data_IF_935596320227
#
_entry.id   IF_935596320227
#
_cell.length_a   1.000
_cell.length_b   1.000
_cell.length_c   1.000
_cell.angle_alpha   90.00
_cell.angle_beta   90.00
_cell.angle_gamma   90.00
#
_symmetry.space_group_name_H-M   'P 1'
#
loop_
_entity.id
_entity.type
_entity.pdbx_description
1 polymer ?
#
# COMPACT_ATOMS: atom_id res chain seq x y z
N UNK A 1 -15.78 -1.39 -2.02
CA UNK A 1 -14.46 -1.84 -1.60
C UNK A 1 -13.81 -2.03 -2.89
N UNK A 2 -12.61 -2.01 -3.05
CA UNK A 2 -12.07 -2.51 -4.04
C UNK A 2 -11.38 -4.20 -4.52
N UNK A 3 -11.58 -4.33 -5.50
CA UNK A 3 -10.63 -5.64 -5.38
C UNK A 3 -9.18 -5.70 -4.47
N UNK A 4 -9.09 -6.55 -3.93
CA UNK A 4 -7.53 -6.76 -3.50
C UNK A 4 -6.93 -6.32 -4.32
N UNK A 5 -5.37 -6.14 -4.17
CA UNK A 5 -4.33 -5.49 -4.95
C UNK A 5 -3.57 -6.77 -5.58
N UNK A 6 -3.46 -7.81 -5.02
CA UNK A 6 -3.19 -9.30 -5.42
C UNK A 6 -4.04 -9.96 -6.60
N UNK A 7 -4.98 -9.32 -6.82
CA UNK A 7 -6.45 -10.54 -7.10
C UNK A 7 -6.43 -9.65 -8.38
N UNK A 8 -6.53 -8.22 -8.13
CA UNK A 8 -6.58 -7.19 -9.80
C UNK A 8 -5.06 -7.70 -10.24
N UNK A 9 -3.92 -7.53 -9.60
CA UNK A 9 -2.19 -8.06 -10.44
C UNK A 9 -2.43 -9.20 -10.95
N UNK A 10 -3.35 -10.38 -10.24
CA UNK A 10 -3.11 -11.46 -10.83
C UNK A 10 -4.13 -11.57 -12.01
N UNK A 11 -5.31 -10.69 -12.27
CA UNK A 11 -6.52 -10.82 -13.23
C UNK A 11 -5.20 -10.08 -14.46
N UNK A 12 -5.31 -8.96 -13.91
CA UNK A 12 -4.18 -8.33 -15.26
C UNK A 12 -3.53 -9.15 -15.99
N UNK A 13 -2.66 -9.54 -14.99
CA UNK A 13 -1.31 -10.27 -15.70
C UNK A 13 -1.67 -11.52 -16.02
N UNK A 14 -2.36 -12.44 -15.30
CA UNK A 14 -2.54 -13.60 -15.95
C UNK A 14 -3.56 -13.49 -17.44
N UNK A 15 -4.76 -12.71 -17.44
CA UNK A 15 -5.70 -12.28 -18.94
C UNK A 15 -4.60 -11.47 -20.09
N UNK A 16 -3.80 -10.87 -19.89
CA UNK A 16 -3.58 -9.62 -20.70
C UNK A 16 -4.46 -8.61 -20.48
N UNK A 17 -5.61 -8.67 -20.04
CA UNK A 17 -6.89 -7.67 -20.47
C UNK A 17 -6.66 -6.87 -19.19
N UNK A 18 -6.43 -5.74 -19.36
CA UNK A 18 -6.73 -4.11 -18.45
C UNK A 18 -8.12 -3.54 -19.16
N UNK A 19 -9.26 -3.74 -17.93
CA UNK A 19 -10.45 -3.36 -18.15
C UNK A 19 -10.69 -2.06 -17.03
N UNK A 20 -9.86 -1.44 -16.36
CA UNK A 20 -9.39 -0.12 -15.58
C UNK A 20 -8.24 0.57 -15.23
N UNK A 21 -8.14 1.07 -14.36
CA UNK A 21 -6.57 1.31 -13.93
C UNK A 21 -6.03 0.60 -13.18
N UNK A 22 -4.82 0.74 -13.69
CA UNK A 22 -4.14 -0.30 -13.18
C UNK A 22 -3.46 -0.10 -11.39
N UNK A 23 -2.93 1.46 -12.08
CA UNK A 23 -2.83 2.33 -10.73
C UNK A 23 -3.70 2.92 -10.17
N UNK A 24 -4.41 2.29 -9.19
CA UNK A 24 -5.43 3.19 -8.08
C UNK A 24 -5.19 4.21 -6.99
N UNK A 25 -5.75 5.05 -6.99
CA UNK A 25 -5.71 5.81 -5.69
C UNK A 25 -6.78 6.09 -4.94
N UNK A 26 -6.96 4.92 -4.52
CA UNK A 26 -8.04 4.34 -3.20
C UNK A 26 -8.21 4.72 -1.77
N UNK A 27 -6.66 5.09 -1.08
CA UNK A 27 -5.90 4.99 0.07
C UNK A 27 -6.48 3.49 0.80
N UNK A 28 -7.32 2.81 0.09
CA UNK A 28 -7.05 1.29 0.32
C UNK A 28 -5.86 0.91 1.25
N UNK A 29 -5.90 -0.20 2.30
CA UNK A 29 -4.84 -0.96 2.68
C UNK A 29 -5.38 -2.28 2.30
N UNK A 30 -4.20 -2.81 1.68
CA UNK A 30 -4.57 -4.74 1.61
C UNK A 30 -3.40 -5.21 2.25
N UNK A 31 -3.40 -5.92 2.89
CA UNK A 31 -2.36 -7.09 3.50
C UNK A 31 -2.30 -8.17 2.45
N UNK A 32 -0.37 -7.91 1.77
CA UNK A 32 -0.17 -8.75 1.18
C UNK A 32 0.51 -9.96 2.09
N UNK A 33 0.73 -10.00 3.11
CA UNK A 33 1.18 -10.96 4.23
C UNK A 33 0.88 -10.26 5.68
N UNK A 34 1.11 -11.61 6.42
CA UNK A 34 1.49 -10.55 7.92
C UNK A 34 1.86 -9.84 7.92
N UNK A 35 3.54 -9.48 7.99
CA UNK A 35 4.42 -8.66 8.53
C UNK A 35 4.14 -7.46 6.73
N UNK A 36 3.60 -7.67 5.57
CA UNK A 36 3.90 -6.64 4.68
C UNK A 36 2.29 -5.84 4.02
N UNK A 37 1.68 -4.83 4.00
CA UNK A 37 0.92 -4.50 3.62
C UNK A 37 0.86 -3.00 2.70
N UNK A 38 -0.14 -3.16 1.43
CA UNK A 38 0.33 -1.67 0.16
C UNK A 38 -0.81 -1.31 0.41
N UNK A 39 -0.21 0.46 0.54
CA UNK A 39 -1.88 1.46 0.41
C UNK A 39 -1.79 2.12 -0.43
N UNK A 40 -3.13 2.11 -1.01
CA UNK A 40 -3.04 2.62 -2.20
C UNK A 40 -3.02 4.00 -2.69
N UNK A 41 -2.17 4.56 -3.38
CA UNK A 41 -1.87 5.79 -3.87
C UNK A 41 -1.44 6.53 -5.05
N UNK A 42 -1.43 8.06 -5.01
CA UNK A 42 -0.41 8.12 -6.39
C UNK A 42 0.95 7.67 -6.28
N UNK A 43 1.80 7.47 -5.50
CA UNK A 43 2.86 6.94 -4.82
C UNK A 43 2.60 5.86 -3.98
N UNK A 44 2.51 4.44 -4.43
CA UNK A 44 1.77 3.89 -3.54
C UNK A 44 2.85 3.69 -2.10
N UNK A 45 2.32 3.11 -0.51
CA UNK A 45 3.14 2.81 0.12
C UNK A 45 2.81 1.50 0.66
N UNK A 46 4.26 0.87 0.52
CA UNK A 46 4.63 -0.56 0.29
C UNK A 46 5.05 -0.49 2.19
N UNK A 47 4.62 -1.16 3.15
CA UNK A 47 4.68 -1.36 4.33
C UNK A 47 5.19 -2.71 5.23
N UNK A 48 6.66 -2.79 5.49
CA UNK A 48 6.72 -3.83 6.23
C UNK A 48 7.37 -3.57 7.78
N UNK A 49 6.42 -4.61 7.95
CA UNK A 49 6.74 -4.52 10.00
C UNK A 49 8.05 -5.87 10.36
N UNK A 50 8.94 -5.09 10.99
CA UNK A 50 9.83 -5.67 11.96
C UNK A 50 9.88 -5.47 13.08
N UNK A 51 10.81 -6.50 14.00
CA UNK A 51 10.88 -6.05 15.60
C UNK A 51 11.35 -4.43 15.63
N UNK A 52 11.91 -3.83 14.99
CA UNK A 52 12.66 -2.09 14.94
C UNK A 52 11.37 -1.42 15.01
N UNK A 53 10.44 -2.15 14.22
CA UNK A 53 8.61 -0.93 13.68
C UNK A 53 8.76 -1.17 12.21
N UNK A 54 8.11 -0.52 11.54
CA UNK A 54 7.59 -0.14 10.35
C UNK A 54 8.58 0.51 8.97
N UNK A 55 9.12 -0.26 8.30
CA UNK A 55 9.72 0.09 7.24
C UNK A 55 8.68 0.64 6.20
N UNK A 56 8.57 2.14 5.90
CA UNK A 56 7.89 2.28 4.67
C UNK A 56 8.51 2.61 3.41
N UNK A 57 8.08 2.39 2.43
CA UNK A 57 8.52 2.33 1.25
C UNK A 57 7.82 3.55 0.10
N UNK A 58 8.67 4.72 0.17
CA UNK A 58 7.43 5.90 -0.28
C UNK A 58 7.23 6.63 0.81
N UNK A 59 6.37 8.00 0.47
CA UNK A 59 4.81 8.54 1.46
C UNK A 59 3.76 8.84 0.87
N UNK A 60 3.85 8.26 -0.35
CA UNK A 60 3.26 9.05 -1.08
C UNK A 60 3.36 10.57 -1.43
N UNK A 61 2.23 11.69 -2.42
CA UNK A 61 1.74 13.13 -2.56
C UNK A 61 1.64 13.83 -1.15
N UNK A 62 2.09 15.27 -1.65
CA UNK A 62 2.09 16.51 -0.48
C UNK A 62 0.67 15.84 0.31
N UNK A 63 -0.21 16.06 -0.84
CA UNK A 63 -1.97 16.37 -0.45
C UNK A 63 -2.45 14.37 0.38
N UNK A 64 -1.94 13.78 0.43
CA UNK A 64 -2.42 12.36 0.80
C UNK A 64 -1.76 11.65 1.14
N UNK A 65 -0.72 12.42 2.68
CA UNK A 65 0.27 11.85 3.52
C UNK A 65 -0.76 11.22 4.81
N UNK A 66 -1.36 12.18 5.07
CA UNK A 66 -2.61 12.08 6.34
C UNK A 66 -3.24 10.62 5.91
N UNK A 67 -4.13 10.62 4.76
CA UNK A 67 -4.66 9.75 4.55
C UNK A 67 -4.11 8.38 4.70
N UNK A 68 -2.79 8.02 3.88
CA UNK A 68 -2.15 6.89 3.78
C UNK A 68 -1.88 6.41 5.61
N UNK A 69 -1.57 7.45 6.13
CA UNK A 69 -1.20 7.35 7.73
C UNK A 69 -2.78 6.75 8.59
N UNK A 70 -4.02 7.62 8.05
CA UNK A 70 -5.02 7.08 8.39
C UNK A 70 -5.28 5.55 8.56
N UNK A 71 -4.84 5.12 7.13
CA UNK A 71 -5.22 3.76 6.61
C UNK A 71 -4.03 2.83 7.29
N UNK A 72 -2.61 3.15 7.21
CA UNK A 72 -1.63 2.42 7.65
C UNK A 72 -2.10 2.18 9.37
N UNK A 73 -2.67 3.17 10.25
CA UNK A 73 -2.95 2.73 11.53
C UNK A 73 -3.94 2.33 11.77
N UNK A 74 -5.01 1.51 10.85
CA UNK A 74 -5.73 0.41 10.98
C UNK A 74 -5.29 -0.60 11.39
N UNK A 75 -4.16 -0.78 10.53
CA UNK A 75 -3.46 -2.22 10.23
C UNK A 75 -1.85 -2.52 11.41
N UNK A 76 -1.47 -1.36 11.62
CA UNK A 76 -0.04 -1.24 12.78
C UNK A 76 -0.19 0.39 13.34
N UNK A 77 -0.27 -0.30 15.12
CA UNK A 77 0.01 1.53 15.59
C UNK A 77 1.25 1.59 15.99
N UNK A 78 2.82 0.53 15.13
CA UNK A 78 4.31 0.41 15.41
C UNK A 78 4.80 1.60 14.86
N UNK A 79 5.64 2.36 15.63
CA UNK A 79 6.66 3.91 15.28
C UNK A 79 6.99 3.20 13.81
N UNK A 80 6.78 4.36 12.67
CA UNK A 80 7.44 3.81 11.48
C UNK A 80 8.87 4.70 12.05
N UNK A 81 9.97 3.65 11.38
CA UNK A 81 11.19 3.42 11.95
C UNK A 81 12.25 3.96 10.79
N UNK A 82 12.01 3.59 9.22
CA UNK A 82 12.24 3.67 8.56
C UNK A 82 11.82 4.43 7.11
N UNK A 83 11.84 5.59 6.29
CA UNK A 83 11.26 5.55 4.93
C UNK A 83 12.47 5.89 4.19
N UNK A 84 11.99 4.91 3.08
CA UNK A 84 12.87 4.64 2.15
C UNK A 84 12.08 5.25 0.68
N UNK A 85 12.96 5.89 -0.04
CA UNK A 85 12.60 6.76 -1.34
C UNK A 85 12.86 5.91 -2.64
N UNK A 86 12.75 5.70 -3.38
CA UNK A 86 12.85 4.72 -4.79
C UNK A 86 13.28 5.52 -5.74
#
# INVERSE_FOLDING_TARGET
MADHVLDLSTRYIDSGRIDGPPNRVTHELSELTDDIALIEAFSHVLVVRTEDGLIAFDSSGPASGSRVLESLRTWSTDRIHTLVYT
#
